data_IF_524584297656
#
_entry.id   IF_524584297656
#
_cell.length_a   1.000
_cell.length_b   1.000
_cell.length_c   1.000
_cell.angle_alpha   90.00
_cell.angle_beta   90.00
_cell.angle_gamma   90.00
#
_symmetry.space_group_name_H-M   'P 1'
#
loop_
_entity.id
_entity.type
_entity.pdbx_description
1 polymer ?
#
# COMPACT_ATOMS: atom_id res chain seq x y z
N UNK A 1 31.21 9.60 -9.24
CA UNK A 1 30.08 8.97 -7.94
C UNK A 1 30.60 9.57 -6.86
N UNK A 2 31.35 10.55 -6.78
CA UNK A 2 31.83 10.91 -5.15
C UNK A 2 31.03 11.93 -4.67
N UNK A 3 30.71 12.82 -5.70
CA UNK A 3 29.89 14.12 -5.15
C UNK A 3 28.35 14.16 -5.06
N UNK A 4 27.77 13.33 -5.65
CA UNK A 4 26.75 12.48 -5.49
C UNK A 4 26.37 11.70 -4.37
N UNK A 5 27.30 10.95 -3.44
CA UNK A 5 27.29 10.30 -2.49
C UNK A 5 27.47 11.43 -1.18
N UNK A 6 27.91 12.47 -1.43
CA UNK A 6 28.08 13.52 -0.44
C UNK A 6 27.33 13.93 -0.10
N UNK A 7 26.38 14.48 -1.18
CA UNK A 7 25.05 15.35 -1.26
C UNK A 7 24.12 14.29 -0.53
N UNK A 8 24.30 13.46 -0.73
CA UNK A 8 22.80 12.33 -0.40
C UNK A 8 23.21 12.42 1.44
N UNK A 9 24.35 11.96 1.56
CA UNK A 9 25.16 11.92 3.01
C UNK A 9 24.72 13.02 3.93
N UNK A 10 24.81 14.12 3.20
CA UNK A 10 24.35 15.59 3.75
C UNK A 10 23.25 15.87 4.34
N UNK A 11 21.84 15.95 2.88
CA UNK A 11 21.21 15.05 3.21
C UNK A 11 20.19 14.92 4.28
N UNK A 12 20.74 13.53 4.87
CA UNK A 12 20.19 12.32 5.83
C UNK A 12 21.13 12.87 6.66
N UNK A 13 21.82 13.49 7.00
CA UNK A 13 22.80 14.20 8.18
C UNK A 13 21.73 15.67 8.63
N UNK A 14 21.35 16.64 7.70
CA UNK A 14 20.31 17.04 8.17
C UNK A 14 18.63 16.76 8.51
N UNK A 15 18.22 15.86 7.66
CA UNK A 15 16.95 15.14 8.12
C UNK A 15 17.19 14.41 9.82
N UNK A 16 18.37 14.07 10.03
CA UNK A 16 18.49 13.30 11.31
C UNK A 16 18.75 14.30 12.47
N UNK A 17 18.77 15.63 12.01
CA UNK A 17 18.93 16.78 13.23
C UNK A 17 17.89 17.61 13.50
N UNK A 18 17.11 17.50 12.68
CA UNK A 18 15.45 17.61 12.28
C UNK A 18 14.59 16.81 13.17
N UNK A 19 15.22 15.90 13.07
CA UNK A 19 14.08 14.64 14.07
C UNK A 19 14.29 14.63 15.07
N UNK A 20 15.59 15.10 15.99
CA UNK A 20 15.80 15.21 17.49
C UNK A 20 15.15 16.61 18.40
N UNK A 21 13.95 16.80 17.96
CA UNK A 21 13.67 18.10 18.30
C UNK A 21 11.74 18.31 18.65
N UNK A 22 11.74 16.77 19.20
CA UNK A 22 10.36 16.62 19.27
C UNK A 22 10.18 16.31 21.12
N UNK A 23 9.65 17.41 21.81
CA UNK A 23 9.13 17.27 22.90
C UNK A 23 7.86 16.47 23.16
N UNK A 24 7.87 15.29 23.78
CA UNK A 24 7.04 14.47 24.62
C UNK A 24 5.66 15.01 24.63
N UNK A 25 4.72 15.58 24.26
CA UNK A 25 3.27 15.48 23.75
C UNK A 25 2.37 14.68 23.84
N UNK A 26 1.78 13.96 24.24
CA UNK A 26 0.30 12.98 24.16
C UNK A 26 -0.06 13.02 22.72
N UNK A 27 0.04 14.74 21.96
CA UNK A 27 -0.18 14.85 21.08
C UNK A 27 1.18 14.24 19.62
N UNK A 28 1.42 12.82 19.22
CA UNK A 28 2.11 13.03 18.38
C UNK A 28 2.21 12.71 16.94
N UNK A 29 2.92 12.91 16.10
CA UNK A 29 2.77 13.32 15.07
C UNK A 29 4.23 12.56 14.15
N UNK A 30 3.82 11.55 13.75
CA UNK A 30 4.76 10.40 12.68
C UNK A 30 4.22 10.67 11.30
N UNK A 31 5.71 10.70 10.82
CA UNK A 31 5.32 10.24 9.14
C UNK A 31 6.17 8.73 8.79
N UNK A 32 5.61 8.51 8.21
CA UNK A 32 5.99 6.81 7.88
C UNK A 32 5.95 6.58 6.34
N UNK A 33 7.09 5.59 6.14
CA UNK A 33 6.59 4.98 4.37
C UNK A 33 6.19 3.44 4.89
N UNK A 34 5.43 3.41 3.55
CA UNK A 34 5.46 1.62 3.17
C UNK A 34 6.42 1.18 2.10
N UNK A 35 7.06 0.13 2.00
CA UNK A 35 7.79 -0.31 0.90
C UNK A 35 7.40 -2.30 1.20
N UNK A 36 6.99 -2.49 -0.39
CA UNK A 36 6.35 -3.82 -0.18
C UNK A 36 5.89 -4.51 -1.36
N UNK A 37 5.47 -5.23 -1.77
CA UNK A 37 4.41 -5.77 -3.30
C UNK A 37 3.10 -5.97 -2.83
N UNK A 38 2.70 -5.88 -4.01
CA UNK A 38 1.03 -6.11 -4.69
C UNK A 38 0.99 -7.49 -5.94
N UNK A 39 0.04 -7.81 -5.59
CA UNK A 39 -0.27 -9.20 -6.51
C UNK A 39 -1.67 -9.02 -6.49
N UNK A 40 -2.33 -9.74 -7.46
CA UNK A 40 -3.87 -9.93 -8.07
C UNK A 40 -4.33 -11.20 -7.65
N UNK A 41 -5.69 -11.47 -7.16
CA UNK A 41 -6.22 -12.51 -6.75
C UNK A 41 -7.37 -12.17 -7.71
N UNK A 42 -7.85 -12.99 -8.24
CA UNK A 42 -9.19 -12.75 -8.72
C UNK A 42 -9.70 -13.48 -10.47
N UNK A 43 -10.43 -13.26 -11.19
CA UNK A 43 -11.21 -13.98 -12.29
C UNK A 43 -9.66 -14.94 -13.12
N UNK A 44 -8.43 -13.79 -13.06
CA UNK A 44 -7.51 -14.14 -13.86
C UNK A 44 -6.63 -15.66 -13.29
N UNK A 45 -6.82 -14.83 -12.17
CA UNK A 45 -5.38 -15.41 -10.68
C UNK A 45 -6.19 -15.98 -9.43
N UNK A 46 -7.54 -17.04 -9.60
CA UNK A 46 -7.89 -17.42 -8.54
C UNK A 46 -7.30 -17.45 -7.13
N UNK A 47 -6.65 -18.23 -7.11
CA UNK A 47 -5.77 -18.93 -5.72
C UNK A 47 -4.71 -18.41 -5.49
N UNK A 48 -3.60 -18.17 -6.69
CA UNK A 48 -2.16 -18.28 -6.14
C UNK A 48 -1.54 -17.09 -5.86
N UNK A 49 -1.39 -17.28 -4.65
CA UNK A 49 -0.23 -15.90 -3.93
C UNK A 49 0.59 -15.83 -4.64
N UNK A 50 1.07 -14.51 -4.19
CA UNK A 50 2.59 -13.85 -4.85
C UNK A 50 3.15 -14.08 -6.68
N UNK A 51 2.21 -14.81 -6.98
CA UNK A 51 2.38 -14.59 -8.62
C UNK A 51 2.23 -13.40 -9.46
N UNK A 52 3.06 -12.81 -10.16
CA UNK A 52 2.77 -11.79 -10.80
C UNK A 52 3.28 -10.47 -10.00
N UNK A 53 3.97 -10.54 -8.76
CA UNK A 53 4.15 -9.43 -7.61
C UNK A 53 4.77 -8.86 -8.13
N UNK A 54 4.65 -7.48 -8.40
CA UNK A 54 5.50 -5.62 -7.99
C UNK A 54 5.55 -5.64 -7.22
N UNK A 55 6.70 -4.49 -7.17
CA UNK A 55 6.84 -3.71 -5.87
C UNK A 55 6.06 -2.89 -5.94
N UNK A 56 5.16 -2.26 -4.31
CA UNK A 56 4.35 -1.14 -4.27
C UNK A 56 5.18 -0.74 -2.92
N UNK A 57 4.56 1.19 -3.19
CA UNK A 57 5.15 1.75 -2.12
C UNK A 57 4.21 2.70 -1.95
N UNK A 58 4.56 3.47 -0.32
CA UNK A 58 3.48 4.55 0.10
C UNK A 58 4.16 5.23 0.72
N UNK A 59 3.18 6.63 1.35
CA UNK A 59 3.58 7.31 2.70
C UNK A 59 2.23 7.42 3.32
N UNK A 60 2.51 7.79 4.41
CA UNK A 60 1.64 7.97 5.43
C UNK A 60 2.00 8.98 6.37
N UNK A 61 0.94 9.81 6.78
CA UNK A 61 0.98 10.37 8.31
C UNK A 61 0.15 9.97 9.57
N UNK A 62 0.38 9.93 10.02
CA UNK A 62 -0.06 9.43 11.65
C UNK A 62 -0.19 10.45 12.53
N UNK A 63 -1.49 10.95 13.30
CA UNK A 63 -1.55 11.61 14.41
C UNK A 63 -2.26 10.87 15.18
N UNK A 64 -1.23 10.56 16.29
CA UNK A 64 -1.96 10.52 17.82
C UNK A 64 -2.57 11.36 18.38
N UNK A 65 -3.74 11.39 19.19
CA UNK A 65 -4.11 12.12 19.67
C UNK A 65 -4.06 11.73 21.38
N UNK A 66 -4.13 10.69 21.73
CA UNK A 66 -4.42 10.61 22.90
C UNK A 66 -3.23 9.12 23.10
N UNK A 67 -3.06 8.72 24.00
CA UNK A 67 -2.20 7.35 24.15
C UNK A 67 -2.79 5.91 23.44
N UNK A 68 -4.40 6.22 23.61
CA UNK A 68 -4.78 4.69 22.83
C UNK A 68 -5.49 5.46 21.28
N UNK A 69 -5.74 6.20 20.76
CA UNK A 69 -6.37 6.84 19.66
C UNK A 69 -5.51 7.73 18.55
N UNK A 70 -5.39 6.94 18.01
CA UNK A 70 -4.54 7.76 16.31
C UNK A 70 -5.45 7.60 15.36
N UNK A 71 -5.01 8.99 14.37
CA UNK A 71 -5.65 9.33 12.93
C UNK A 71 -4.32 8.69 11.71
N UNK A 72 -4.76 7.72 10.66
CA UNK A 72 -3.91 7.67 9.73
C UNK A 72 -3.93 8.17 8.38
N UNK A 73 -3.30 9.07 7.60
CA UNK A 73 -4.09 9.84 6.22
C UNK A 73 -2.85 8.89 5.68
N UNK A 74 -2.77 8.28 4.13
CA UNK A 74 -1.46 7.83 3.36
C UNK A 74 -1.87 7.66 2.49
N UNK A 75 -0.84 7.91 1.42
CA UNK A 75 -1.38 7.26 -0.41
C UNK A 75 -0.51 6.55 0.01
N UNK A 76 -0.89 5.00 -0.85
CA UNK A 76 -0.57 4.09 -1.96
C UNK A 76 0.02 3.89 -3.39
N UNK A 77 0.93 3.43 -3.70
CA UNK A 77 1.25 2.94 -5.54
C UNK A 77 1.47 1.50 -5.52
N UNK A 78 0.85 0.90 -6.25
CA UNK A 78 1.26 -0.74 -6.44
C UNK A 78 1.19 -0.56 -8.05
N UNK A 79 1.72 -1.61 -8.27
CA UNK A 79 1.05 -2.27 -9.71
C UNK A 79 0.82 -3.44 -9.76
N UNK A 80 -0.05 -3.65 -10.50
CA UNK A 80 -0.76 -5.16 -10.39
C UNK A 80 -0.85 -5.60 -11.40
N UNK A 81 -0.36 -7.22 -11.89
CA UNK A 81 -0.73 -7.80 -13.42
C UNK A 81 -0.75 -9.01 -13.05
N UNK A 82 -1.50 -9.61 -14.03
CA UNK A 82 -1.77 -11.00 -14.04
C UNK A 82 -1.67 -11.47 -15.64
N UNK A 83 -1.36 -12.92 -15.80
CA UNK A 83 -1.98 -13.56 -16.92
C UNK A 83 -2.21 -14.69 -16.77
N UNK A 84 -3.12 -15.50 -17.66
CA UNK A 84 -3.49 -16.70 -17.64
C UNK A 84 -2.56 -17.66 -17.95
N UNK A 85 -1.43 -17.69 -18.78
CA UNK A 85 -0.41 -18.76 -19.23
C UNK A 85 0.07 -19.51 -18.02
N UNK A 86 0.38 -18.65 -16.88
CA UNK A 86 0.64 -19.23 -15.69
C UNK A 86 -0.51 -20.26 -15.15
N UNK A 87 -1.58 -20.24 -15.49
CA UNK A 87 -2.83 -20.75 -14.77
C UNK A 87 -2.54 -22.20 -14.94
N UNK A 88 -4.08 -22.75 -13.90
CA UNK A 88 -3.69 -24.57 -14.31
C UNK A 88 -5.03 -25.01 -14.65
N UNK A 89 -5.78 -24.22 -15.21
CA UNK A 89 -7.17 -24.55 -15.70
C UNK A 89 -6.73 -24.46 -17.41
N UNK A 90 -6.76 -25.24 -17.77
CA UNK A 90 -7.02 -25.27 -19.46
C UNK A 90 -7.23 -24.34 -19.78
N UNK A 91 -9.01 -24.22 -19.44
CA UNK A 91 -9.80 -22.83 -20.42
C UNK A 91 -9.20 -21.59 -20.02
N UNK A 92 -8.35 -21.42 -18.86
CA UNK A 92 -7.48 -20.08 -19.13
C UNK A 92 -6.69 -20.08 -19.79
N UNK A 93 -5.96 -20.86 -19.85
CA UNK A 93 -4.44 -21.05 -20.74
C UNK A 93 -5.01 -21.23 -22.62
N UNK A 94 -6.30 -21.48 -22.69
CA UNK A 94 -6.43 -21.13 -24.27
C UNK A 94 -7.12 -20.12 -24.16
N UNK A 95 -7.43 -18.96 -23.51
CA UNK A 95 -7.96 -17.73 -23.32
C UNK A 95 -6.36 -16.91 -23.83
N UNK A 96 -5.47 -17.11 -23.20
CA UNK A 96 -4.24 -16.56 -22.79
C UNK A 96 -4.21 -15.35 -22.51
N UNK A 97 -5.43 -14.60 -21.80
CA UNK A 97 -5.23 -13.17 -21.41
C UNK A 97 -4.39 -12.41 -20.39
N UNK A 98 -3.95 -11.47 -20.31
CA UNK A 98 -3.35 -10.82 -19.87
C UNK A 98 -3.44 -9.24 -19.37
N UNK A 99 -3.51 -8.89 -18.32
CA UNK A 99 -3.67 -7.15 -17.92
C UNK A 99 -2.15 -7.18 -17.09
N UNK A 100 -2.13 -5.76 -16.85
CA UNK A 100 -1.85 -5.07 -15.96
C UNK A 100 -1.97 -3.65 -15.81
N UNK A 101 -2.08 -3.60 -14.37
CA UNK A 101 -2.58 -2.03 -13.93
C UNK A 101 -1.92 -1.48 -12.35
N UNK A 102 -1.98 0.13 -12.77
CA UNK A 102 -1.00 1.18 -11.79
C UNK A 102 -2.76 1.29 -11.04
N UNK A 103 -1.97 1.41 -9.68
CA UNK A 103 -3.04 1.65 -8.66
C UNK A 103 -3.08 2.06 -7.71
N UNK A 104 -3.55 3.82 -7.90
CA UNK A 104 -3.62 4.72 -6.60
C UNK A 104 -4.53 4.11 -5.84
N UNK A 105 -3.98 4.54 -4.38
CA UNK A 105 -4.97 4.19 -2.84
C UNK A 105 -4.72 4.95 -2.30
N UNK A 106 -5.52 6.10 -1.40
CA UNK A 106 -5.60 7.13 -1.02
C UNK A 106 -6.68 6.21 0.24
N UNK A 107 -5.81 6.50 1.54
CA UNK A 107 -6.57 5.90 2.51
C UNK A 107 -6.90 6.92 3.99
N UNK A 108 -7.84 7.18 4.79
CA UNK A 108 -8.03 7.39 6.20
C UNK A 108 -8.46 6.52 6.95
N UNK A 109 -7.54 6.30 8.36
CA UNK A 109 -8.24 5.02 8.88
C UNK A 109 -8.04 5.83 10.55
N UNK A 110 -9.05 5.76 11.27
CA UNK A 110 -8.98 5.74 12.67
C UNK A 110 -8.36 4.30 13.39
N UNK A 111 -7.02 4.46 14.42
CA UNK A 111 -6.86 3.41 15.26
C UNK A 111 -6.59 3.69 16.66
N UNK A 112 -7.14 2.39 17.28
CA UNK A 112 -7.40 2.23 18.63
C UNK A 112 -6.79 1.20 19.02
N UNK A 113 -5.85 1.87 20.18
CA UNK A 113 -4.49 0.56 21.09
C UNK A 113 -5.11 0.32 22.43
N UNK A 114 -5.19 -0.83 22.33
CA UNK A 114 -5.48 -1.25 23.62
C UNK A 114 -4.64 -1.34 24.71
N UNK A 115 -3.30 -1.27 24.31
CA UNK A 115 -2.68 -1.00 25.45
C UNK A 115 -1.79 0.33 25.11
N UNK A 116 -1.59 1.10 26.15
CA UNK A 116 -1.14 2.72 26.03
C UNK A 116 0.96 2.71 25.16
N UNK A 117 0.24 3.31 23.97
CA UNK A 117 1.56 3.45 23.31
C UNK A 117 2.30 4.72 23.92
N UNK A 118 3.37 4.16 24.59
CA UNK A 118 4.40 5.68 25.05
C UNK A 118 5.67 5.09 24.10
N UNK A 119 6.16 5.98 23.71
CA UNK A 119 7.38 5.88 22.81
C UNK A 119 8.11 6.24 24.10
N UNK A 120 9.70 5.55 24.36
CA UNK A 120 10.60 5.12 25.40
C UNK A 120 10.12 4.96 27.09
N UNK A 121 9.30 4.14 27.01
CA UNK A 121 9.41 3.44 28.46
C UNK A 121 8.99 2.11 28.04
N UNK A 122 10.12 1.25 29.08
CA UNK A 122 10.74 0.11 29.26
C UNK A 122 9.92 -1.20 29.69
N UNK A 123 8.41 -0.83 29.49
CA UNK A 123 7.58 -1.78 30.14
C UNK A 123 6.67 -2.58 29.19
N UNK A 124 6.45 -1.94 28.02
CA UNK A 124 5.90 -2.50 26.99
C UNK A 124 6.08 -2.27 25.46
N UNK A 125 6.58 -3.22 24.98
CA UNK A 125 7.34 -3.69 24.24
C UNK A 125 6.60 -4.30 22.78
N UNK A 126 5.07 -4.65 23.27
CA UNK A 126 4.04 -5.30 22.22
C UNK A 126 2.72 -3.96 22.56
N UNK A 127 2.31 -3.46 21.97
CA UNK A 127 1.18 -3.04 21.70
C UNK A 127 0.20 -3.98 20.38
N UNK A 128 -1.17 -4.16 21.17
CA UNK A 128 -2.15 -4.48 20.51
C UNK A 128 -3.01 -3.48 19.62
N UNK A 129 -3.49 -3.33 18.48
CA UNK A 129 -3.79 -2.25 17.95
C UNK A 129 -4.97 -2.62 16.69
N UNK A 130 -6.26 -2.18 17.00
CA UNK A 130 -7.28 -2.00 15.86
C UNK A 130 -7.73 -1.16 14.93
N UNK A 131 -7.69 -1.03 13.83
CA UNK A 131 -8.13 -0.03 12.65
C UNK A 131 -9.45 -0.10 12.17
N UNK A 132 -10.21 0.89 11.91
CA UNK A 132 -11.27 1.30 10.63
C UNK A 132 -10.83 2.41 9.50
N UNK A 133 -11.08 2.19 8.82
CA UNK A 133 -10.96 3.43 7.89
C UNK A 133 -11.94 3.17 6.67
N UNK A 134 -11.36 4.45 5.72
CA UNK A 134 -11.92 4.87 3.97
C UNK A 134 -10.70 4.50 3.36
N UNK A 135 -11.24 4.03 2.57
CA UNK A 135 -9.82 3.93 0.89
C UNK A 135 -10.59 3.91 0.04
N UNK A 136 -10.01 5.48 -0.65
CA UNK A 136 -10.57 5.32 -2.41
C UNK A 136 -9.52 4.88 -3.12
N UNK A 137 -9.60 3.99 -4.50
CA UNK A 137 -8.84 3.51 -5.19
C UNK A 137 -9.13 4.09 -6.56
N UNK A 138 -7.85 4.48 -7.75
CA UNK A 138 -7.93 4.77 -8.73
C UNK A 138 -6.93 3.86 -9.63
N UNK A 139 -7.31 3.28 -10.49
CA UNK A 139 -6.79 2.17 -11.19
C UNK A 139 -6.93 2.72 -12.87
N UNK A 140 -5.88 2.23 -13.31
CA UNK A 140 -6.09 2.62 -14.86
C UNK A 140 -5.36 0.95 -15.89
N UNK A 141 -6.48 -0.16 -15.82
CA UNK A 141 -6.49 -1.34 -16.00
C UNK A 141 -5.81 -0.98 -18.12
N UNK A 142 -4.33 -2.17 -18.11
CA UNK A 142 -4.12 -1.66 -19.54
C UNK A 142 -4.36 -3.48 -19.59
N UNK A 143 -4.65 -4.37 -21.11
CA UNK A 143 -4.26 -5.27 -21.74
C UNK A 143 -3.21 -5.42 -22.66
N UNK A 144 -3.03 -6.68 -22.60
CA UNK A 144 -2.21 -6.86 -23.91
C UNK A 144 -3.03 -7.27 -25.10
N UNK A 145 -3.33 -6.81 -26.24
CA UNK A 145 -4.05 -6.81 -27.52
C UNK A 145 -2.78 -7.16 -28.18
N UNK A 146 -3.20 -8.37 -28.86
CA UNK A 146 -1.76 -8.26 -30.10
C UNK A 146 -0.74 -8.94 -29.89
N UNK A 147 -0.36 -10.35 -29.06
CA UNK A 147 0.43 -11.32 -28.94
C UNK A 147 1.62 -10.36 -29.16
N UNK A 148 1.98 -9.72 -27.99
CA UNK A 148 2.62 -8.58 -27.66
C UNK A 148 3.43 -7.03 -28.49
N UNK A 149 2.49 -6.82 -29.33
CA UNK A 149 2.91 -5.78 -29.87
C UNK A 149 2.37 -4.42 -29.27
N UNK A 150 2.11 -4.62 -27.79
CA UNK A 150 1.80 -3.32 -27.44
C UNK A 150 0.88 -3.47 -25.87
N UNK A 151 1.13 -3.11 -24.84
CA UNK A 151 0.11 -2.52 -23.96
C UNK A 151 -1.19 -1.54 -24.34
N UNK A 152 -2.57 -1.85 -24.42
CA UNK A 152 -3.21 -0.60 -24.66
C UNK A 152 -4.11 -0.88 -23.44
N UNK A 153 -4.49 0.40 -23.34
CA UNK A 153 -5.44 0.63 -22.05
C UNK A 153 -6.66 0.31 -22.47
N UNK A 154 -7.44 -0.29 -21.73
CA UNK A 154 -8.55 -0.97 -21.94
C UNK A 154 -9.72 0.49 -21.67
N UNK A 155 -10.06 0.91 -22.30
CA UNK A 155 -10.86 2.14 -22.67
C UNK A 155 -12.40 1.67 -22.09
N UNK A 156 -12.93 1.91 -21.29
CA UNK A 156 -14.22 1.38 -20.18
C UNK A 156 -15.28 1.45 -21.35
N UNK A 157 -15.75 0.71 -21.48
CA UNK A 157 -16.21 -0.05 -22.51
C UNK A 157 -17.82 0.61 -21.63
N UNK A 158 -18.51 1.64 -22.49
CA UNK A 158 -19.87 2.38 -21.56
C UNK A 158 -21.03 0.98 -21.51
N UNK A 159 -20.51 -0.08 -21.18
CA UNK A 159 -22.07 -0.92 -20.18
C UNK A 159 -22.71 0.54 -19.48
N UNK A 160 -23.45 0.97 -19.56
CA UNK A 160 -24.73 1.92 -18.82
C UNK A 160 -25.55 0.78 -17.92
N UNK A 161 -24.94 1.51 -16.70
CA UNK A 161 -25.45 0.52 -15.20
C UNK A 161 -23.83 -0.69 -14.92
N UNK A 162 -22.81 -0.22 -14.20
CA UNK A 162 -23.27 0.26 -12.75
C UNK A 162 -21.65 0.98 -12.26
N UNK A 163 -21.65 2.10 -11.93
CA UNK A 163 -20.70 3.23 -11.42
C UNK A 163 -20.67 2.14 -10.15
N UNK A 164 -20.18 1.23 -9.86
CA UNK A 164 -19.98 0.36 -8.56
C UNK A 164 -18.69 0.86 -7.83
N UNK A 165 -19.10 2.16 -7.51
CA UNK A 165 -17.30 2.15 -6.63
C UNK A 165 -17.61 1.08 -5.24
N UNK A 166 -17.24 -0.18 -5.21
CA UNK A 166 -17.18 -0.82 -4.58
C UNK A 166 -16.29 0.07 -2.65
N UNK A 167 -16.69 0.02 -1.76
CA UNK A 167 -15.74 0.25 -0.92
C UNK A 167 -15.10 -0.77 -0.46
N UNK A 168 -14.01 -1.32 -1.14
CA UNK A 168 -13.20 -2.51 -0.16
C UNK A 168 -13.03 -2.02 1.06
N UNK A 169 -13.78 -2.36 2.17
CA UNK A 169 -13.20 -2.39 3.56
C UNK A 169 -11.64 -3.33 3.80
N UNK A 170 -10.60 -2.74 3.59
CA UNK A 170 -9.56 -4.14 3.80
C UNK A 170 -8.75 -3.76 5.51
N UNK A 171 -9.28 -5.16 5.75
CA UNK A 171 -8.98 -5.01 7.24
C UNK A 171 -7.44 -5.41 6.97
N UNK A 172 -6.13 -4.73 7.23
CA UNK A 172 -4.90 -5.25 7.66
C UNK A 172 -4.60 -5.63 8.91
N UNK A 173 -4.11 -6.79 8.89
CA UNK A 173 -3.60 -7.11 10.10
C UNK A 173 -1.89 -6.93 9.75
N UNK A 174 -1.53 -5.86 10.60
CA UNK A 174 0.15 -5.91 10.66
C UNK A 174 0.49 -6.30 11.68
N UNK A 175 1.42 -7.32 11.89
CA UNK A 175 2.03 -8.08 13.11
C UNK A 175 3.21 -8.20 12.74
N UNK A 176 3.80 -6.30 12.20
CA UNK A 176 5.49 -6.24 12.69
C UNK A 176 6.20 -4.83 13.37
N UNK A 177 6.34 -4.68 14.59
CA UNK A 177 7.22 -3.88 14.78
C UNK A 177 9.01 -4.24 15.02
N UNK A 178 9.63 -3.58 14.50
CA UNK A 178 11.18 -3.70 14.83
C UNK A 178 11.29 -2.14 15.35
N UNK A 179 12.33 -2.18 16.15
CA UNK A 179 12.71 -0.87 17.07
C UNK A 179 12.89 0.43 16.23
#
# INVERSE_FOLDING_TARGET
>A
MRLKLVYILSFLVVFSAFAQTAKRNFRQREIGVFLGGSYYIGDINTFKHFVYSKPAAGIFFRYTTNYRYAFRFGFNYGRIAAADSKSKSADQLLRNASFRSDIYELHILSEFNFVEYRIGHNKHYFTMFIFAGVAGFHHNPQANIDNGRGWQTLQKHSHRRTKKRIPTISIFYSFWNWI
#
